data_IF_029038733008
#
_entry.id   IF_029038733008
#
_cell.length_a   1.000
_cell.length_b   1.000
_cell.length_c   1.000
_cell.angle_alpha   90.00
_cell.angle_beta   90.00
_cell.angle_gamma   90.00
#
_symmetry.space_group_name_H-M   'P 1'
#
loop_
_entity.id
_entity.type
_entity.pdbx_description
1 polymer ?
#
# COMPACT_ATOMS: atom_id res chain seq x y z
N UNK A 1 -16.24 -1.61 11.01
CA UNK A 1 -15.74 -1.09 9.85
C UNK A 1 -14.77 -0.25 9.39
N UNK A 2 -13.91 -0.38 8.55
CA UNK A 2 -12.66 -0.07 7.83
C UNK A 2 -13.04 1.43 7.84
N UNK A 3 -12.88 2.30 7.93
CA UNK A 3 -13.32 3.33 6.89
C UNK A 3 -11.88 3.89 5.96
N UNK A 4 -12.63 3.96 5.05
CA UNK A 4 -12.01 4.15 3.85
C UNK A 4 -12.16 6.08 3.07
N UNK A 5 -10.79 6.58 3.04
CA UNK A 5 -10.94 8.15 3.10
C UNK A 5 -10.07 7.73 1.75
N UNK A 6 -9.77 8.99 1.11
CA UNK A 6 -9.37 9.29 -0.29
C UNK A 6 -7.84 9.91 -0.12
N UNK A 7 -6.83 10.05 -0.41
CA UNK A 7 -5.67 10.81 -0.15
C UNK A 7 -5.16 10.77 -1.05
N UNK A 8 -4.37 12.30 -1.78
CA UNK A 8 -3.23 12.88 -2.48
C UNK A 8 -2.44 12.00 -2.46
N UNK A 9 -2.56 11.50 -3.74
CA UNK A 9 -1.15 10.48 -4.65
C UNK A 9 0.50 10.99 -3.72
N UNK A 10 0.27 12.67 -4.17
CA UNK A 10 1.94 13.17 -3.65
C UNK A 10 1.86 13.40 -2.18
N UNK A 11 0.73 13.13 -1.48
CA UNK A 11 1.09 13.13 0.23
C UNK A 11 1.56 11.63 0.73
N UNK A 12 1.57 10.54 -0.09
CA UNK A 12 1.44 9.42 0.33
C UNK A 12 3.35 8.84 0.34
N UNK A 13 3.91 8.24 1.09
CA UNK A 13 5.47 7.69 1.73
C UNK A 13 5.80 6.60 1.20
N UNK A 14 6.67 6.10 -0.05
CA UNK A 14 6.38 4.69 -0.40
C UNK A 14 8.30 4.58 0.22
N UNK A 15 7.98 2.98 0.57
CA UNK A 15 9.72 2.46 1.04
C UNK A 15 10.08 1.44 0.64
N UNK A 16 9.18 0.84 -0.71
CA UNK A 16 9.91 -0.33 -1.51
C UNK A 16 9.94 0.50 -3.46
N UNK A 17 10.78 0.52 -4.09
CA UNK A 17 10.46 -0.41 -5.22
C UNK A 17 9.26 -1.02 -6.00
N UNK A 18 8.93 -0.87 -6.87
CA UNK A 18 7.97 -1.67 -7.68
C UNK A 18 8.80 -2.38 -8.27
N UNK A 19 7.74 -3.66 -9.29
CA UNK A 19 8.68 -4.24 -10.20
C UNK A 19 7.75 -3.47 -11.61
N UNK A 20 8.75 -3.18 -12.70
CA UNK A 20 7.81 -2.70 -13.71
C UNK A 20 6.88 -3.51 -14.66
N UNK A 21 7.30 -4.88 -14.71
CA UNK A 21 6.80 -5.64 -15.48
C UNK A 21 5.32 -5.42 -15.39
N UNK A 22 5.11 -6.13 -14.07
CA UNK A 22 3.98 -6.51 -12.96
C UNK A 22 3.03 -4.86 -12.83
N UNK A 23 3.88 -3.47 -12.66
CA UNK A 23 3.33 -2.06 -12.61
C UNK A 23 2.18 -2.07 -14.55
N UNK A 24 2.79 -2.47 -15.56
CA UNK A 24 1.98 -2.32 -16.67
C UNK A 24 1.30 -3.09 -16.64
N UNK A 25 0.95 -4.57 -16.54
CA UNK A 25 0.19 -5.29 -16.24
C UNK A 25 -1.13 -5.03 -15.42
N UNK A 26 -0.94 -4.67 -13.91
CA UNK A 26 -1.79 -4.32 -13.50
C UNK A 26 -2.55 -2.89 -13.45
N UNK A 27 -1.58 -1.81 -14.35
CA UNK A 27 -2.14 -0.80 -14.59
C UNK A 27 -2.97 -1.13 -15.86
N UNK A 28 -2.75 -1.67 -16.78
CA UNK A 28 -3.63 -2.29 -18.36
C UNK A 28 -5.08 -3.08 -17.37
N UNK A 29 -4.86 -3.59 -16.72
CA UNK A 29 -5.93 -4.69 -15.87
C UNK A 29 -7.30 -3.32 -15.13
N UNK A 30 -6.63 -2.27 -14.35
CA UNK A 30 -7.51 -1.29 -14.15
C UNK A 30 -7.83 -0.53 -15.03
N UNK A 31 -6.95 -0.38 -16.06
CA UNK A 31 -7.62 0.50 -17.53
C UNK A 31 -9.13 -0.27 -17.72
N UNK A 32 -8.45 -1.49 -17.87
CA UNK A 32 -10.11 -2.32 -18.82
C UNK A 32 -10.90 -2.75 -17.95
N UNK A 33 -10.60 -2.60 -16.54
CA UNK A 33 -11.71 -2.51 -15.78
C UNK A 33 -12.44 -1.11 -15.34
N UNK A 34 -11.91 0.17 -15.61
CA UNK A 34 -12.31 1.43 -15.57
C UNK A 34 -12.54 1.99 -14.03
N UNK A 35 -11.88 1.15 -13.27
CA UNK A 35 -12.15 1.63 -11.69
C UNK A 35 -10.77 0.69 -10.41
N UNK A 36 -10.52 1.06 -9.99
CA UNK A 36 -9.79 0.22 -8.99
C UNK A 36 -10.82 -0.09 -7.87
N UNK A 37 -10.51 -1.40 -7.71
CA UNK A 37 -11.17 -2.52 -6.95
C UNK A 37 -10.99 -2.44 -5.60
N UNK A 38 -9.71 -2.09 -5.07
CA UNK A 38 -9.44 -2.21 -3.62
C UNK A 38 -8.68 -1.10 -3.54
N UNK A 39 -8.44 -0.69 -2.11
CA UNK A 39 -7.97 0.16 -1.37
C UNK A 39 -6.34 -0.09 -1.22
N UNK A 40 -5.54 0.99 -0.66
CA UNK A 40 -4.26 0.89 -0.44
C UNK A 40 -4.36 0.78 1.45
N UNK A 41 -3.62 0.26 1.76
CA UNK A 41 -3.16 0.02 3.45
C UNK A 41 -1.87 1.30 3.70
N UNK A 42 -2.28 2.11 4.59
CA UNK A 42 -1.66 3.23 5.15
C UNK A 42 -1.52 3.50 6.09
N UNK A 43 0.06 3.86 6.76
CA UNK A 43 -0.09 4.72 8.11
C UNK A 43 -0.78 5.95 8.55
N UNK A 44 -1.47 5.91 9.12
CA UNK A 44 -2.13 6.84 9.43
C UNK A 44 -1.24 8.13 9.72
N UNK A 45 0.09 7.95 10.70
CA UNK A 45 0.54 8.96 11.70
C UNK A 45 1.91 9.68 10.54
N UNK A 46 1.89 8.51 9.85
CA UNK A 46 3.11 9.00 8.40
C UNK A 46 2.70 9.23 6.93
N UNK A 47 1.51 8.71 6.75
CA UNK A 47 1.35 8.46 5.56
C UNK A 47 2.13 6.87 4.53
N UNK A 48 2.94 6.66 5.44
CA UNK A 48 3.43 5.22 4.45
C UNK A 48 2.67 4.36 4.28
N UNK A 49 2.94 4.24 2.75
CA UNK A 49 2.28 2.86 2.22
C UNK A 49 2.88 1.49 2.65
N UNK A 50 1.58 0.77 3.39
CA UNK A 50 2.03 -0.36 3.83
C UNK A 50 1.78 -1.63 3.31
N UNK A 51 0.58 -1.26 2.01
CA UNK A 51 0.32 -2.70 1.07
C UNK A 51 -0.07 -1.55 -0.42
N UNK A 52 0.33 -1.87 -1.22
CA UNK A 52 -0.09 -1.38 -2.73
C UNK A 52 0.66 -0.26 -3.23
N UNK A 53 1.93 -0.41 -3.26
CA UNK A 53 2.54 0.02 -4.15
C UNK A 53 1.88 -0.02 -5.38
N UNK A 54 1.95 -0.92 -5.84
CA UNK A 54 1.73 -1.26 -7.68
C UNK A 54 0.52 -0.26 -8.00
N UNK A 55 -0.38 -0.40 -7.13
CA UNK A 55 -1.66 0.45 -7.27
C UNK A 55 -1.42 1.71 -7.17
N UNK A 56 -0.58 2.28 -6.79
CA UNK A 56 0.06 3.50 -6.51
C UNK A 56 0.14 3.88 -7.67
N UNK A 57 1.20 3.37 -8.32
CA UNK A 57 2.12 3.70 -9.30
C UNK A 57 1.02 3.52 -10.39
N UNK A 58 0.35 2.38 -10.92
CA UNK A 58 -0.76 2.07 -11.44
C UNK A 58 -1.54 3.79 -11.98
N UNK A 59 -2.46 4.12 -10.98
CA UNK A 59 -2.78 5.15 -10.77
C UNK A 59 -2.32 6.59 -11.41
N UNK A 60 -1.08 6.48 -10.50
CA UNK A 60 0.12 7.75 -11.28
C UNK A 60 0.09 7.43 -12.57
N UNK A 61 -0.05 6.68 -13.12
CA UNK A 61 0.58 6.58 -14.75
C UNK A 61 -0.77 6.69 -15.41
N UNK A 62 -1.92 6.66 -14.80
CA UNK A 62 -2.92 6.65 -15.57
C UNK A 62 -3.79 8.01 -15.52
N UNK A 63 -2.75 8.94 -14.51
CA UNK A 63 -2.79 10.48 -14.43
C UNK A 63 -4.30 10.49 -13.25
N UNK A 64 -4.44 9.42 -12.58
CA UNK A 64 -5.11 9.68 -11.13
C UNK A 64 -4.18 10.89 -10.23
N UNK A 65 -5.18 11.44 -9.09
CA UNK A 65 -4.57 12.31 -8.20
C UNK A 65 -4.92 11.76 -6.55
N UNK A 66 -5.96 11.18 -6.76
CA UNK A 66 -6.03 10.41 -5.37
C UNK A 66 -5.94 8.88 -5.22
N UNK A 67 -6.42 8.63 -4.54
CA UNK A 67 -6.32 6.76 -4.34
C UNK A 67 -7.53 6.66 -2.64
N UNK A 68 -8.24 5.52 -3.04
CA UNK A 68 -8.76 5.40 -1.63
C UNK A 68 -7.94 4.57 -0.71
N UNK A 69 -7.70 4.80 0.63
CA UNK A 69 -6.78 4.03 1.42
C UNK A 69 -7.76 3.60 2.53
N UNK A 70 -6.88 2.72 3.25
CA UNK A 70 -7.36 2.24 4.89
C UNK A 70 -6.25 2.83 5.75
N UNK A 71 -6.83 3.50 6.73
CA UNK A 71 -5.83 4.24 7.64
C UNK A 71 -5.82 3.04 8.85
N UNK A 72 -4.55 2.53 9.08
CA UNK A 72 -3.94 1.96 10.11
C UNK A 72 -3.46 2.42 10.94
N UNK A 73 -2.99 1.93 12.38
CA UNK A 73 -1.94 2.70 13.09
C UNK A 73 -0.97 1.59 13.37
N UNK A 74 -0.04 1.74 12.33
CA UNK A 74 1.19 1.03 11.93
C UNK A 74 2.17 0.63 13.22
N UNK A 75 2.55 1.50 14.48
CA UNK A 75 2.78 1.32 15.64
C UNK A 75 1.96 0.76 16.83
N UNK A 76 0.86 -0.02 16.38
CA UNK A 76 -0.01 -1.02 17.26
C UNK A 76 0.59 -1.91 16.96
N UNK A 77 0.56 -3.08 18.46
CA UNK A 77 1.08 -4.50 18.58
C UNK A 77 0.63 -5.20 17.37
N UNK A 78 -0.29 -5.37 17.06
CA UNK A 78 -1.26 -5.93 16.03
C UNK A 78 -0.56 -6.14 14.72
N UNK A 79 0.21 -4.99 14.35
CA UNK A 79 0.77 -5.12 13.10
C UNK A 79 2.16 -5.64 13.35
N UNK A 80 2.63 -6.45 12.44
CA UNK A 80 4.06 -6.86 12.31
C UNK A 80 4.59 -6.49 11.14
N UNK A 81 5.66 -6.06 10.91
CA UNK A 81 6.45 -7.01 10.03
C UNK A 81 7.73 -7.61 9.55
N UNK A 82 7.65 -8.56 8.38
CA UNK A 82 8.08 -9.64 8.13
C UNK A 82 8.66 -9.69 6.91
N UNK A 83 9.82 -10.26 6.75
CA UNK A 83 10.68 -10.33 5.34
C UNK A 83 10.23 -11.01 4.75
N UNK A 84 10.45 -11.01 2.64
CA UNK A 84 9.85 -11.67 2.00
C UNK A 84 10.71 -12.51 1.88
N UNK A 85 11.85 -12.23 1.93
CA UNK A 85 13.22 -13.37 1.94
C UNK A 85 13.93 -13.56 3.12
N UNK A 86 14.25 -15.44 3.41
CA UNK A 86 15.06 -15.71 4.62
C UNK A 86 16.25 -15.23 4.54
N UNK A 87 16.43 -15.02 6.00
CA UNK A 87 17.92 -14.06 6.00
C UNK A 87 17.94 -13.30 6.08
N UNK A 88 16.74 -12.07 5.88
CA UNK A 88 17.02 -10.39 5.45
C UNK A 88 15.87 -10.15 6.77
N UNK A 89 16.83 -8.87 7.72
CA UNK A 89 15.78 -8.19 8.99
C UNK A 89 15.13 -6.95 7.94
N UNK A 90 13.93 -6.54 8.26
CA UNK A 90 13.35 -5.55 8.38
C UNK A 90 12.42 -5.34 9.83
N UNK A 91 12.52 -4.20 10.40
CA UNK A 91 11.97 -3.48 11.18
C UNK A 91 10.81 -2.37 11.00
N UNK A 92 9.84 -1.87 11.90
CA UNK A 92 9.27 -0.73 11.96
C UNK A 92 10.11 0.48 11.61
N UNK A 93 10.97 0.77 12.29
CA UNK A 93 12.04 1.78 12.29
C UNK A 93 12.64 1.99 11.27
N UNK A 94 13.10 0.95 10.47
CA UNK A 94 13.69 0.85 9.05
C UNK A 94 13.05 1.56 7.85
N UNK A 95 11.51 0.65 7.83
CA UNK A 95 10.29 1.17 6.94
C UNK A 95 10.37 2.66 7.53
N UNK A 96 10.31 2.86 8.66
CA UNK A 96 9.63 4.56 8.49
C UNK A 96 10.83 5.64 8.19
N UNK A 97 11.68 5.01 8.55
CA UNK A 97 13.00 6.03 8.42
C UNK A 97 13.52 5.88 6.88
N UNK A 98 13.51 4.45 6.35
CA UNK A 98 13.33 4.78 4.63
C UNK A 98 12.56 5.69 4.05
N UNK A 99 11.25 5.31 4.51
CA UNK A 99 10.40 6.23 3.46
C UNK A 99 10.31 8.03 3.94
N UNK A 100 10.70 7.95 5.52
CA UNK A 100 10.74 9.55 5.64
C UNK A 100 11.81 10.15 5.31
N UNK A 101 13.26 9.87 4.69
CA UNK A 101 14.34 10.12 3.99
C UNK A 101 14.33 10.17 2.43
N UNK A 102 13.17 9.44 1.75
CA UNK A 102 12.62 9.47 0.50
C UNK A 102 13.58 8.58 -0.52
N UNK A 103 14.10 7.50 0.44
CA UNK A 103 14.64 6.01 0.32
C UNK A 103 13.49 5.36 -0.16
N UNK A 104 14.27 4.05 -0.85
CA UNK A 104 13.02 3.10 -1.49
C UNK A 104 14.23 1.87 -1.33
N UNK A 105 13.25 0.64 -0.41
CA UNK A 105 14.54 -0.86 -0.82
C UNK A 105 13.60 -1.46 -1.57
N UNK A 106 14.26 -2.66 -2.25
CA UNK A 106 14.16 -3.39 -3.31
C UNK A 106 12.48 -3.86 -3.22
N UNK A 107 12.31 -4.28 -4.48
CA UNK A 107 10.35 -4.95 -4.23
C UNK A 107 10.60 -5.92 -3.52
N UNK A 108 9.43 -5.89 -2.45
CA UNK A 108 9.19 -7.53 -1.77
C UNK A 108 10.47 -7.19 -0.42
N UNK A 109 10.56 -6.63 0.01
CA UNK A 109 11.56 -6.55 1.22
C UNK A 109 10.61 -6.55 2.52
N UNK A 110 9.53 -5.81 2.89
CA UNK A 110 8.64 -5.50 4.04
C UNK A 110 7.14 -6.54 3.61
N UNK A 111 6.67 -7.29 4.32
CA UNK A 111 5.38 -8.34 4.54
C UNK A 111 4.52 -7.36 5.39
N UNK A 112 4.08 -7.00 4.99
CA UNK A 112 3.05 -6.16 6.52
C UNK A 112 2.21 -6.74 6.91
N UNK A 113 1.67 -7.59 8.33
CA UNK A 113 1.76 -8.77 8.82
C UNK A 113 -0.08 -8.00 10.24
N UNK A 114 -1.21 -8.16 9.95
CA UNK A 114 -2.51 -7.84 10.82
C UNK A 114 -2.94 -9.05 11.66
N UNK A 115 -3.25 -8.59 13.43
CA UNK A 115 -3.38 -9.93 13.94
C UNK A 115 -4.99 -9.76 13.81
N UNK A 116 -6.04 -10.35 13.25
CA UNK A 116 -7.31 -10.35 13.18
C UNK A 116 -7.78 -11.49 13.57
N UNK A 117 -8.85 -11.75 15.00
CA UNK A 117 -9.57 -12.89 15.27
C UNK A 117 -8.15 -13.68 15.86
N UNK A 118 -7.55 -13.21 16.08
CA UNK A 118 -6.43 -14.09 16.50
C UNK A 118 -5.36 -14.84 16.04
N UNK A 119 -5.52 -14.44 14.40
CA UNK A 119 -4.56 -15.22 13.34
C UNK A 119 -4.05 -13.84 12.70
N UNK A 120 -2.78 -14.34 12.58
CA UNK A 120 -1.46 -13.24 11.84
C UNK A 120 -2.31 -13.16 10.29
N UNK A 121 -2.36 -12.57 9.48
CA UNK A 121 -2.85 -12.71 8.15
C UNK A 121 -1.90 -11.21 7.32
N UNK A 122 -2.13 -11.66 6.10
CA UNK A 122 -1.40 -10.30 5.95
C UNK A 122 -2.31 -8.99 5.86
N UNK A 123 -1.54 -7.43 5.55
CA UNK A 123 -2.25 -6.45 5.24
C UNK A 123 -3.37 -6.60 4.87
N UNK A 124 -3.07 -7.05 3.52
CA UNK A 124 -4.72 -6.55 2.27
C UNK A 124 -5.81 -7.73 2.72
N UNK A 125 -5.52 -8.19 4.06
CA UNK A 125 -6.98 -8.99 4.13
C UNK A 125 -7.96 -7.90 4.92
N UNK A 126 -7.39 -6.69 5.54
CA UNK A 126 -8.35 -5.48 5.40
C UNK A 126 -8.96 -4.89 4.48
N UNK A 127 -8.43 -5.05 3.13
CA UNK A 127 -8.72 -3.96 1.71
C UNK A 127 -9.90 -4.98 1.57
N UNK A 128 -11.07 -4.32 1.77
CA UNK A 128 -12.38 -4.95 0.91
C UNK A 128 -12.42 -4.51 -0.74
N UNK A 129 -13.53 -4.61 -1.08
CA UNK A 129 -14.02 -4.22 -2.42
C UNK A 129 -14.68 -3.18 -2.42
N UNK A 130 -14.55 -2.14 -2.85
CA UNK A 130 -14.97 -0.73 -3.26
C UNK A 130 -15.49 -0.66 -4.79
N UNK A 131 -14.73 -0.90 -5.59
CA UNK A 131 -14.95 -0.71 -7.08
C UNK A 131 -15.04 1.11 -7.25
N UNK A 132 -14.08 1.44 -7.00
CA UNK A 132 -14.06 3.17 -7.13
C UNK A 132 -13.83 2.90 -8.96
N UNK A 133 -14.29 4.38 -9.53
CA UNK A 133 -14.53 4.43 -11.03
C UNK A 133 -13.02 5.34 -11.00
N UNK A 134 -12.50 5.31 -11.97
CA UNK A 134 -11.19 6.14 -12.31
C UNK A 134 -11.56 7.77 -12.60
N UNK A 135 -12.75 7.76 -13.30
CA UNK A 135 -12.95 9.43 -13.14
C UNK A 135 -12.90 10.10 -11.51
N UNK A 136 -13.50 9.19 -10.86
CA UNK A 136 -13.49 9.78 -9.02
C UNK A 136 -12.12 9.68 -8.39
N UNK A 137 -11.56 9.61 -9.02
CA UNK A 137 -9.54 9.50 -8.45
C UNK A 137 -8.75 10.43 -9.20
N UNK A 138 -9.45 11.45 -10.78
CA UNK A 138 -8.78 12.19 -11.22
C UNK A 138 -8.41 13.65 -10.45
#
# INVERSE_FOLDING_TARGET
MVDIVFIRIEELREHEEIRPDYLEELKNEILSDGMLKMPIAVDRSTYIILDGHHRLHALKKIGCKKIPVILVDYQSMEIEVIPWREGEKITKEMIIDTALTGKRMRPKTSRHMILVEGQLKHISCIETIINVPLDELR
#
